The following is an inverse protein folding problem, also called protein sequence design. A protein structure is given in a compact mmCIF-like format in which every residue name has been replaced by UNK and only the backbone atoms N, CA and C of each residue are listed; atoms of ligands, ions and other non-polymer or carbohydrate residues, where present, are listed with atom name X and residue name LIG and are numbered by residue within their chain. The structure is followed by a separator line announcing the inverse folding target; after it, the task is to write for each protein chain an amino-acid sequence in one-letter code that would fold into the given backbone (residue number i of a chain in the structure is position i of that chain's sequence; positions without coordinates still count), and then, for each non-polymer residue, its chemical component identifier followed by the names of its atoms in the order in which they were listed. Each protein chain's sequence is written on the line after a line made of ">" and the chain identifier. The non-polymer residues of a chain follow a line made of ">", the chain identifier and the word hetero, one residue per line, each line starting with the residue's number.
data_IF_586913743953
#
_entry.id   IF_586913743953
#
_cell.length_a   1.000
_cell.length_b   1.000
_cell.length_c   1.000
_cell.angle_alpha   90.00
_cell.angle_beta   90.00
_cell.angle_gamma   90.00
#
_symmetry.space_group_name_H-M   'P 1'
#
loop_
_entity.id
_entity.type
_entity.pdbx_description
1 polymer ?
#
# COMPACT_ATOMS: atom_id res chain seq x y z
N UNK A 1 28.28 5.96 -93.81
CA UNK A 1 28.28 6.10 -92.55
C UNK A 1 27.31 6.52 -91.69
N UNK A 2 27.69 5.53 -90.32
CA UNK A 2 26.20 5.13 -89.88
C UNK A 2 26.54 6.00 -88.28
N UNK A 3 25.97 6.80 -87.29
CA UNK A 3 25.96 7.25 -86.01
C UNK A 3 26.03 5.81 -85.05
N UNK A 4 27.06 5.81 -83.92
CA UNK A 4 26.58 5.17 -82.85
C UNK A 4 26.03 5.72 -82.22
N UNK A 5 25.08 5.23 -81.60
CA UNK A 5 23.96 5.53 -80.33
C UNK A 5 25.15 5.10 -79.22
N UNK A 6 25.11 6.35 -78.00
CA UNK A 6 25.65 5.91 -76.62
C UNK A 6 24.46 5.74 -76.10
N UNK A 7 24.19 4.65 -75.17
CA UNK A 7 22.98 4.22 -74.33
C UNK A 7 24.10 4.93 -72.94
N UNK A 8 23.14 5.91 -72.27
CA UNK A 8 23.89 6.42 -70.84
C UNK A 8 23.18 5.24 -69.89
N UNK A 9 23.09 4.32 -69.18
CA UNK A 9 23.12 3.63 -67.94
C UNK A 9 22.80 4.67 -66.70
N UNK A 10 21.57 4.87 -66.74
CA UNK A 10 21.60 5.89 -65.25
C UNK A 10 22.06 5.03 -64.00
N UNK A 11 22.80 5.03 -63.23
CA UNK A 11 22.88 4.06 -61.75
C UNK A 11 21.93 5.51 -60.79
N UNK A 12 20.82 4.57 -60.90
CA UNK A 12 19.74 4.92 -59.17
C UNK A 12 20.51 4.35 -58.14
N UNK A 13 20.79 5.00 -57.25
CA UNK A 13 21.63 4.37 -55.96
C UNK A 13 20.29 3.91 -55.07
N UNK A 14 19.98 2.51 -54.52
CA UNK A 14 19.23 2.16 -53.86
C UNK A 14 19.34 2.45 -52.58
N UNK A 15 18.94 3.42 -52.13
CA UNK A 15 19.21 3.67 -50.46
C UNK A 15 18.09 2.48 -49.72
N UNK A 16 18.72 1.72 -49.73
CA UNK A 16 18.26 0.87 -48.49
C UNK A 16 17.37 1.49 -47.05
N UNK A 17 16.95 2.02 -46.94
CA UNK A 17 16.48 2.54 -45.40
C UNK A 17 16.56 1.12 -44.83
N UNK A 18 17.32 0.95 -43.83
CA UNK A 18 16.77 -0.40 -42.93
C UNK A 18 16.57 0.28 -41.71
N UNK A 19 15.07 0.24 -41.90
CA UNK A 19 14.46 0.74 -40.45
C UNK A 19 14.88 -0.02 -39.47
N UNK A 20 15.59 0.06 -38.49
CA UNK A 20 15.47 -0.64 -37.23
C UNK A 20 14.39 -0.59 -36.71
N UNK A 21 13.53 -1.21 -36.64
CA UNK A 21 12.61 -1.42 -35.66
C UNK A 21 12.90 -1.74 -33.95
N UNK A 22 12.75 -0.81 -33.67
CA UNK A 22 13.01 -1.07 -32.08
C UNK A 22 11.72 -1.91 -31.39
N UNK A 23 12.18 -2.94 -31.11
CA UNK A 23 11.22 -3.59 -29.89
C UNK A 23 10.83 -2.77 -29.11
N UNK A 24 9.47 -2.31 -28.91
CA UNK A 24 9.35 -1.76 -27.92
C UNK A 24 8.89 -3.09 -26.67
N UNK A 25 10.44 -2.33 -26.07
CA UNK A 25 9.89 -4.07 -24.52
C UNK A 25 9.08 -3.17 -24.02
N UNK A 26 8.06 -4.68 -23.60
CA UNK A 26 6.65 -4.65 -22.89
C UNK A 26 7.22 -4.10 -21.67
N UNK A 27 7.03 -2.94 -21.38
CA UNK A 27 7.09 -1.83 -19.60
C UNK A 27 6.38 -3.13 -19.17
N UNK A 28 7.49 -3.99 -18.28
CA UNK A 28 6.65 -5.07 -17.28
C UNK A 28 6.69 -3.86 -16.11
N UNK A 29 4.98 -3.44 -15.86
CA UNK A 29 3.97 -2.98 -14.98
C UNK A 29 4.54 -3.49 -13.74
N UNK A 30 5.74 -2.64 -12.84
CA UNK A 30 5.93 -3.38 -11.46
C UNK A 30 4.94 -3.31 -10.63
N UNK A 31 4.21 -4.27 -10.07
CA UNK A 31 3.26 -3.83 -8.77
C UNK A 31 3.84 -3.74 -7.53
N UNK A 32 3.72 -2.46 -7.58
CA UNK A 32 4.62 -1.29 -6.25
C UNK A 32 3.84 -1.26 -5.12
N UNK A 33 4.12 -1.01 -3.84
CA UNK A 33 3.91 -0.72 -3.05
C UNK A 33 4.10 0.90 -2.70
N UNK A 34 2.84 1.30 -2.80
CA UNK A 34 2.59 3.06 -2.21
C UNK A 34 2.16 3.54 -0.99
N UNK A 35 2.58 4.42 -0.68
CA UNK A 35 2.21 5.11 0.41
C UNK A 35 1.76 6.71 -0.12
N UNK A 36 0.78 7.75 0.71
CA UNK A 36 0.87 8.69 -0.02
C UNK A 36 -0.83 9.10 0.52
N UNK A 37 -1.47 10.70 0.00
CA UNK A 37 -2.41 11.27 0.47
C UNK A 37 -3.61 10.68 -0.67
N UNK A 38 -4.93 10.36 -0.03
CA UNK A 38 -6.45 10.94 -1.45
C UNK A 38 -6.76 12.17 -1.32
N UNK A 39 -6.92 12.56 -2.10
CA UNK A 39 -7.47 13.52 -2.43
C UNK A 39 -8.86 13.91 -3.36
N UNK A 40 -9.95 14.55 -2.98
CA UNK A 40 -11.02 14.61 -3.92
C UNK A 40 -11.26 15.68 -4.42
N UNK A 41 -10.90 15.79 -5.55
CA UNK A 41 -11.18 16.51 -6.95
C UNK A 41 -11.82 17.14 -7.79
N UNK A 42 -12.95 17.98 -7.92
CA UNK A 42 -14.32 17.58 -8.63
C UNK A 42 -14.74 16.65 -8.62
N UNK A 43 -14.86 15.85 -6.85
CA UNK A 43 -15.49 14.83 -7.12
C UNK A 43 -14.99 13.57 -7.42
N UNK A 44 -13.72 13.51 -7.77
CA UNK A 44 -12.98 12.44 -8.23
C UNK A 44 -11.49 12.36 -7.18
N UNK A 45 -11.33 10.79 -6.83
CA UNK A 45 -10.38 10.31 -6.03
C UNK A 45 -9.05 10.77 -7.08
N UNK A 46 -7.71 11.10 -6.48
CA UNK A 46 -6.75 11.59 -7.02
C UNK A 46 -5.71 10.85 -5.32
N UNK A 47 -4.44 10.18 -6.30
CA UNK A 47 -3.59 9.69 -5.50
C UNK A 47 -2.38 10.70 -5.59
N UNK A 48 -1.57 11.11 -3.98
CA UNK A 48 -0.54 12.13 -4.25
C UNK A 48 0.87 10.73 -3.23
N UNK A 49 1.81 10.43 -4.06
CA UNK A 49 2.68 9.46 -3.21
C UNK A 49 3.00 10.87 -2.25
N UNK A 50 3.41 9.91 -0.72
CA UNK A 50 4.68 10.61 -0.01
C UNK A 50 5.94 11.03 -0.35
N UNK A 51 6.55 10.43 -1.38
CA UNK A 51 7.65 11.02 -1.72
C UNK A 51 7.88 11.98 -2.87
N UNK A 52 6.56 12.17 -3.30
CA UNK A 52 6.48 13.61 -4.64
C UNK A 52 4.78 14.23 -4.59
N UNK A 53 5.21 15.28 -5.29
CA UNK A 53 4.06 15.70 -5.59
C UNK A 53 2.85 15.86 -6.85
N UNK A 54 3.28 14.94 -7.50
CA UNK A 54 2.52 14.05 -8.86
C UNK A 54 1.42 14.16 -8.16
N UNK A 55 0.56 14.03 -9.35
CA UNK A 55 -0.99 13.41 -9.07
C UNK A 55 -2.15 12.35 -10.06
N UNK A 56 -1.96 11.51 -9.34
CA UNK A 56 -2.55 10.29 -9.90
C UNK A 56 -4.06 10.00 -10.05
N UNK A 57 -4.24 9.38 -11.14
CA UNK A 57 -5.81 8.87 -11.33
C UNK A 57 -6.03 7.45 -10.81
N UNK A 58 -7.12 7.32 -9.97
CA UNK A 58 -6.87 6.05 -9.63
C UNK A 58 -8.03 5.18 -10.47
N UNK A 59 -7.22 3.55 -10.16
CA UNK A 59 -8.29 2.86 -11.19
C UNK A 59 -8.48 1.59 -9.88
N UNK A 60 -9.75 1.47 -8.97
CA UNK A 60 -9.19 -0.12 -8.55
C UNK A 60 -9.89 -1.22 -8.96
N UNK A 61 -8.82 -1.85 -9.92
CA UNK A 61 -8.47 -2.58 -10.91
C UNK A 61 -9.14 -4.46 -10.13
N UNK A 62 -8.44 -4.28 -8.66
CA UNK A 62 -8.54 -5.72 -8.03
C UNK A 62 -10.22 -5.63 -7.32
N UNK A 63 -11.07 -4.10 -7.17
CA UNK A 63 -11.94 -4.24 -6.30
C UNK A 63 -12.16 -3.94 -5.09
N UNK A 64 -10.71 -3.46 -4.34
CA UNK A 64 -10.22 -3.96 -3.00
C UNK A 64 -11.15 -2.80 -1.68
N UNK A 65 -12.12 -2.50 -2.30
CA UNK A 65 -13.51 -1.28 -2.03
C UNK A 65 -12.68 -0.40 -1.24
N UNK A 66 -11.31 0.27 -2.26
CA UNK A 66 -10.36 1.68 -2.08
C UNK A 66 -11.73 2.85 -1.81
N UNK A 67 -12.13 2.78 -3.20
CA UNK A 67 -13.66 3.68 -3.15
C UNK A 67 -14.34 4.01 -2.15
N UNK A 68 -15.06 3.10 -1.71
CA UNK A 68 -15.88 2.95 -0.58
C UNK A 68 -15.71 3.64 0.76
N UNK A 69 -14.66 2.69 1.16
CA UNK A 69 -13.74 3.55 2.61
C UNK A 69 -13.11 4.83 2.62
N UNK A 70 -12.92 5.46 1.40
CA UNK A 70 -12.30 6.42 1.54
C UNK A 70 -13.98 7.51 1.26
N UNK A 71 -14.50 7.06 0.44
CA UNK A 71 -15.80 8.06 0.27
C UNK A 71 -16.66 8.59 2.06
N UNK A 72 -16.79 7.08 2.74
CA UNK A 72 -17.04 6.85 3.76
C UNK A 72 -16.35 8.23 5.09
N UNK A 73 -15.19 8.47 5.01
CA UNK A 73 -14.23 8.83 5.44
C UNK A 73 -14.42 10.31 4.76
N UNK A 74 -14.68 10.69 3.91
CA UNK A 74 -14.65 11.97 3.09
C UNK A 74 -16.15 12.45 3.36
N UNK A 75 -16.95 11.71 3.80
CA UNK A 75 -18.77 12.27 4.37
C UNK A 75 -18.34 12.36 5.61
N UNK A 76 -17.64 11.68 6.26
CA UNK A 76 -17.27 12.60 7.56
C UNK A 76 -16.73 13.88 7.51
N UNK A 77 -16.31 14.45 6.70
CA UNK A 77 -15.81 15.28 6.97
C UNK A 77 -13.71 15.65 6.77
N UNK A 78 -13.36 14.61 6.36
CA UNK A 78 -11.92 14.16 6.10
C UNK A 78 -11.78 15.13 4.91
N UNK A 79 -10.22 16.62 4.89
CA UNK A 79 -10.42 16.64 3.75
C UNK A 79 -9.34 15.91 3.03
N UNK A 80 -8.47 14.92 3.79
CA UNK A 80 -7.37 14.44 3.21
C UNK A 80 -7.70 12.88 4.03
N UNK A 81 -7.03 11.61 3.14
CA UNK A 81 -6.90 10.97 3.49
C UNK A 81 -5.48 10.35 3.44
N UNK A 82 -4.30 9.50 4.48
CA UNK A 82 -3.71 8.57 4.42
C UNK A 82 -3.76 7.59 3.78
N UNK A 83 -3.31 6.37 2.71
CA UNK A 83 -3.59 5.49 1.91
C UNK A 83 -1.98 4.62 1.86
N UNK A 84 -2.18 3.36 2.18
CA UNK A 84 -1.14 2.25 1.95
C UNK A 84 -1.65 1.44 1.21
N UNK A 85 -1.08 0.98 0.11
CA UNK A 85 -1.68 0.48 -1.00
C UNK A 85 -0.54 -0.27 -2.21
N UNK A 86 -0.73 -1.41 -3.14
CA UNK A 86 0.14 -1.63 -3.71
C UNK A 86 -1.11 -1.63 -5.34
N UNK A 87 0.19 -1.25 -6.38
CA UNK A 87 -0.44 -0.67 -7.43
C UNK A 87 0.44 -0.66 -8.47
N UNK A 88 0.26 -0.50 -10.00
CA UNK A 88 0.86 -0.04 -11.01
C UNK A 88 0.79 1.16 -11.86
N UNK A 89 2.09 1.93 -11.84
CA UNK A 89 1.63 3.51 -12.15
C UNK A 89 1.86 3.11 -14.08
N UNK A 90 1.08 4.21 -14.38
CA UNK A 90 0.75 3.93 -15.81
C UNK A 90 0.28 5.30 -16.25
N UNK A 91 0.79 5.70 -17.67
CA UNK A 91 0.58 6.68 -18.32
C UNK A 91 -0.75 7.68 -18.33
N UNK A 92 -0.94 8.97 -18.47
CA UNK A 92 -2.14 9.33 -17.63
C UNK A 92 -3.23 9.38 -18.51
N UNK A 93 -4.70 9.09 -17.95
CA UNK A 93 -5.67 9.14 -19.33
C UNK A 93 -6.56 10.05 -18.59
N UNK A 94 -6.65 10.60 -17.70
CA UNK A 94 -7.45 11.75 -16.76
C UNK A 94 -6.46 13.25 -16.96
N UNK A 95 -7.28 13.97 -17.78
CA UNK A 95 -6.93 15.24 -17.90
C UNK A 95 -6.57 16.03 -16.35
N UNK A 96 -5.40 17.00 -16.05
CA UNK A 96 -4.84 17.44 -14.91
C UNK A 96 -4.23 16.63 -14.06
N UNK A 97 -4.05 14.93 -14.59
CA UNK A 97 -3.12 14.08 -13.64
C UNK A 97 -1.97 13.39 -14.51
N UNK A 98 -0.58 13.47 -13.48
CA UNK A 98 0.33 13.41 -14.03
C UNK A 98 0.72 12.11 -14.55
N UNK A 99 -0.45 10.90 -14.12
CA UNK A 99 -0.59 9.17 -14.66
C UNK A 99 -1.71 9.10 -14.25
N UNK A 100 -1.54 7.48 -13.97
CA UNK A 100 -2.91 6.71 -13.41
C UNK A 100 -1.96 5.95 -12.29
N UNK A 101 -2.81 5.52 -11.19
CA UNK A 101 -2.56 4.10 -10.39
C UNK A 101 -3.60 3.27 -10.42
N UNK A 102 -3.26 2.12 -10.93
CA UNK A 102 -4.36 0.67 -10.85
C UNK A 102 -3.64 0.12 -9.81
N UNK A 103 -4.75 0.33 -8.66
CA UNK A 103 -4.45 -0.77 -7.39
C UNK A 103 -5.35 -2.39 -7.28
N UNK A 104 -4.00 -2.85 -6.72
CA UNK A 104 -4.06 -3.94 -6.85
C UNK A 104 -4.44 -4.34 -5.20
N UNK A 105 -4.01 -4.05 -4.56
CA UNK A 105 -4.50 -4.27 -2.88
C UNK A 105 -4.31 -3.30 -2.14
N UNK A 106 -4.84 -3.33 -1.16
CA UNK A 106 -5.25 -1.81 0.02
C UNK A 106 -4.71 -2.31 1.07
N UNK A 107 -3.95 -1.83 1.86
CA UNK A 107 -3.69 -2.01 3.22
C UNK A 107 -4.28 -1.10 3.88
N UNK A 108 -4.45 0.32 4.33
CA UNK A 108 -4.93 0.67 4.97
C UNK A 108 -5.60 2.26 4.05
N UNK A 109 -6.59 2.70 4.99
CA UNK A 109 -6.89 4.14 4.62
C UNK A 109 -7.38 4.43 6.27
N UNK A 110 -7.00 5.97 6.83
CA UNK A 110 -6.87 6.66 7.46
C UNK A 110 -6.96 8.39 7.34
N UNK A 111 -8.06 8.78 8.08
CA UNK A 111 -8.12 10.21 8.27
C UNK A 111 -7.36 10.62 9.36
N UNK A 112 -7.01 9.75 10.43
CA UNK A 112 -5.95 10.13 11.68
C UNK A 112 -5.12 9.35 11.82
N UNK A 113 -3.89 9.98 12.71
CA UNK A 113 -2.90 8.93 13.39
C UNK A 113 -2.07 9.09 11.91
N UNK A 114 -0.76 8.55 12.20
CA UNK A 114 0.56 8.23 11.49
C UNK A 114 0.64 7.97 9.82
N UNK A 115 0.73 9.15 9.33
CA UNK A 115 0.63 9.21 7.74
C UNK A 115 2.40 9.38 7.07
N UNK A 116 2.29 9.39 6.13
CA UNK A 116 3.53 9.82 5.15
C UNK A 116 5.10 10.31 5.86
N UNK A 117 4.61 10.74 7.38
CA UNK A 117 5.56 10.83 8.09
C UNK A 117 6.17 9.73 9.46
N UNK A 118 5.19 8.53 9.06
CA UNK A 118 5.34 7.61 10.36
C UNK A 118 7.20 7.32 10.24
N UNK A 119 8.07 7.65 11.22
CA UNK A 119 9.27 7.38 11.32
C UNK A 119 9.10 5.59 11.62
N UNK A 120 8.44 4.77 12.13
CA UNK A 120 8.57 3.79 12.26
C UNK A 120 7.89 2.98 11.25
N UNK A 121 7.62 3.12 10.35
CA UNK A 121 6.92 2.61 9.11
C UNK A 121 7.76 1.47 8.77
N UNK A 122 9.11 1.98 8.85
CA UNK A 122 10.22 1.60 7.92
C UNK A 122 10.58 -0.17 8.43
N UNK A 123 10.52 0.05 9.66
CA UNK A 123 11.04 -0.63 11.14
C UNK A 123 9.40 -1.97 11.37
N UNK A 124 8.28 -1.82 11.07
CA UNK A 124 7.60 -2.20 11.78
C UNK A 124 7.04 -3.74 10.51
N UNK A 125 7.07 -4.94 11.51
CA UNK A 125 6.19 -6.04 10.80
C UNK A 125 4.41 -5.37 10.76
N UNK A 126 4.54 -5.64 11.69
CA UNK A 126 2.64 -4.67 11.99
C UNK A 126 2.78 -4.18 13.36
N UNK A 127 2.36 -3.19 13.02
CA UNK A 127 0.97 -2.29 14.23
C UNK A 127 -0.57 -2.97 14.16
N UNK A 128 -0.58 -2.84 15.42
CA UNK A 128 -2.60 -3.69 15.58
C UNK A 128 -3.04 -2.20 16.65
N UNK A 129 -4.43 -1.94 17.03
CA UNK A 129 -4.84 -1.19 18.00
C UNK A 129 -6.20 -1.35 18.27
N UNK A 130 -6.62 -1.47 19.37
CA UNK A 130 -8.28 -1.56 19.45
C UNK A 130 -8.02 -0.51 20.58
N UNK A 131 -9.87 -0.27 20.50
CA UNK A 131 -10.46 1.03 21.21
C UNK A 131 -11.47 0.72 22.92
N UNK A 132 -11.74 -0.94 22.93
CA UNK A 132 -12.31 -1.22 24.13
C UNK A 132 -12.12 -2.18 25.00
N UNK A 133 -11.34 -2.01 25.45
CA UNK A 133 -10.42 -0.82 25.99
C UNK A 133 -9.45 -1.24 25.60
N UNK A 134 -8.93 0.80 25.21
CA UNK A 134 -8.27 0.87 24.17
C UNK A 134 -6.43 -0.18 24.51
N UNK A 135 -5.35 -0.62 23.28
CA UNK A 135 -4.27 -0.93 23.67
C UNK A 135 -3.83 -0.69 22.08
N UNK A 136 -2.70 -0.93 22.09
CA UNK A 136 -1.64 -0.48 20.79
C UNK A 136 -0.58 -1.70 21.05
N UNK A 137 -0.24 -2.37 19.99
CA UNK A 137 1.01 -3.29 19.77
C UNK A 137 1.68 -2.73 18.53
N UNK A 138 2.98 -3.11 18.77
CA UNK A 138 3.92 -2.78 17.48
C UNK A 138 5.00 -4.24 17.38
N UNK A 139 5.14 -4.64 16.24
CA UNK A 139 5.98 -5.58 16.61
C UNK A 139 6.78 -5.36 15.27
N UNK A 140 8.09 -5.61 15.41
CA UNK A 140 8.86 -5.55 14.81
C UNK A 140 10.45 -6.77 14.86
N UNK A 141 11.26 -6.40 14.11
CA UNK A 141 12.68 -7.46 14.63
C UNK A 141 13.30 -7.45 15.48
N UNK A 142 12.97 -6.64 16.48
CA UNK A 142 13.57 -6.33 17.77
C UNK A 142 12.80 -6.83 19.13
N UNK A 143 11.47 -6.91 18.55
CA UNK A 143 10.60 -7.59 19.54
C UNK A 143 9.30 -7.18 19.64
N UNK A 144 7.76 -7.32 20.09
CA UNK A 144 6.69 -6.83 20.33
C UNK A 144 6.53 -5.63 21.58
N UNK A 145 6.10 -4.81 21.30
CA UNK A 145 5.96 -3.18 22.12
C UNK A 145 4.16 -3.20 22.01
N UNK A 146 3.73 -3.47 23.81
CA UNK A 146 2.45 -3.36 24.12
C UNK A 146 1.77 -2.58 24.70
N UNK A 147 1.31 -1.01 24.37
CA UNK A 147 0.95 -0.53 25.20
C UNK A 147 -0.24 -0.45 25.38
N UNK A 148 -0.51 -0.26 26.75
CA UNK A 148 -2.25 -0.29 27.34
C UNK A 148 -2.74 1.14 28.53
N UNK A 149 -3.55 1.65 28.66
CA UNK A 149 -3.50 3.09 29.27
C UNK A 149 -3.27 2.38 31.08
N UNK A 150 -2.89 3.64 31.66
CA UNK A 150 -2.41 3.18 32.65
C UNK A 150 -1.89 1.62 33.45
N UNK A 151 -1.40 1.61 32.70
CA UNK A 151 -0.17 0.19 32.71
C UNK A 151 0.96 0.90 32.05
N UNK A 152 2.63 -0.20 32.47
CA UNK A 152 3.97 0.19 31.99
C UNK A 152 3.82 -0.86 30.42
N UNK A 153 4.46 0.08 29.52
CA UNK A 153 4.68 -0.30 28.41
C UNK A 153 5.54 -1.78 28.66
N UNK A 154 4.97 -2.45 27.75
CA UNK A 154 5.34 -3.98 27.87
C UNK A 154 6.51 -4.16 26.64
N UNK A 155 7.70 -4.11 26.38
CA UNK A 155 8.90 -4.55 25.51
C UNK A 155 8.95 -6.01 25.59
N UNK A 156 8.63 -6.88 25.11
CA UNK A 156 8.78 -8.49 24.81
C UNK A 156 9.78 -9.56 23.70
N UNK A 157 10.09 -9.88 24.01
CA UNK A 157 10.83 -10.73 23.05
C UNK A 157 9.58 -11.38 22.48
N UNK A 158 9.76 -12.48 21.17
CA UNK A 158 8.23 -13.14 20.58
C UNK A 158 8.91 -14.40 20.10
N UNK A 159 8.31 -15.00 19.78
CA UNK A 159 7.64 -16.25 18.95
C UNK A 159 7.07 -15.77 17.97
N UNK A 160 6.76 -15.80 16.69
CA UNK A 160 6.35 -15.86 15.42
C UNK A 160 5.91 -17.29 14.89
N UNK A 161 4.54 -17.47 14.59
CA UNK A 161 4.53 -18.98 13.93
C UNK A 161 3.68 -18.23 12.83
N UNK A 162 3.48 -18.45 11.21
CA UNK A 162 2.91 -18.15 10.40
C UNK A 162 1.66 -19.26 10.30
N UNK A 163 0.43 -19.24 10.15
CA UNK A 163 -0.56 -20.17 10.22
C UNK A 163 -1.22 -20.47 8.51
N UNK A 164 -1.65 -21.96 8.06
CA UNK A 164 -2.13 -22.01 6.91
C UNK A 164 -3.17 -21.00 6.09
N UNK A 165 -3.99 -20.18 7.08
CA UNK A 165 -5.15 -19.38 6.53
C UNK A 165 -4.02 -17.96 6.77
N UNK A 166 -3.05 -17.64 6.40
CA UNK A 166 -2.46 -16.46 6.05
C UNK A 166 -1.98 -15.88 7.41
N UNK A 167 -2.62 -15.96 8.46
CA UNK A 167 -2.58 -15.66 9.37
C UNK A 167 -1.18 -15.58 10.20
N UNK A 168 -0.76 -15.15 11.16
CA UNK A 168 -0.03 -14.89 12.31
C UNK A 168 0.21 -14.65 13.60
N UNK A 169 0.46 -15.24 14.49
CA UNK A 169 0.46 -15.40 15.90
C UNK A 169 1.97 -14.81 16.59
N UNK A 170 1.83 -14.03 17.21
CA UNK A 170 3.39 -13.15 18.07
C UNK A 170 2.91 -13.70 19.30
N UNK A 171 3.50 -14.50 20.14
CA UNK A 171 3.26 -15.33 21.10
C UNK A 171 4.33 -14.93 22.32
N UNK A 172 4.63 -14.43 23.51
CA UNK A 172 5.30 -14.23 24.69
C UNK A 172 5.01 -14.83 25.96
N UNK A 173 6.00 -15.29 27.11
CA UNK A 173 6.18 -15.62 28.03
C UNK A 173 7.01 -15.16 28.80
N UNK A 174 7.43 -14.00 28.44
CA UNK A 174 8.73 -13.07 29.19
C UNK A 174 8.20 -12.12 30.46
N UNK A 175 8.83 -12.01 31.36
CA UNK A 175 8.54 -11.23 32.48
C UNK A 175 7.17 -11.66 33.70
N UNK A 176 7.17 -12.99 33.38
CA UNK A 176 5.54 -13.24 34.02
C UNK A 176 4.36 -13.16 33.37
N UNK A 177 4.66 -12.79 32.49
CA UNK A 177 3.49 -12.19 31.19
C UNK A 177 2.87 -13.27 30.51
N UNK A 178 1.92 -14.01 30.31
CA UNK A 178 1.61 -14.79 28.75
C UNK A 178 0.99 -13.58 27.36
N UNK A 179 1.54 -13.27 26.28
CA UNK A 179 1.11 -12.10 25.59
C UNK A 179 0.97 -12.70 23.95
N UNK A 180 -0.43 -12.88 23.62
CA UNK A 180 -0.25 -13.36 22.82
C UNK A 180 -0.96 -12.66 21.54
N UNK A 181 -0.78 -11.87 20.65
CA UNK A 181 -1.23 -11.67 19.37
C UNK A 181 -1.49 -12.29 18.54
N UNK A 182 -2.39 -12.10 17.52
CA UNK A 182 -3.43 -12.97 16.46
C UNK A 182 -3.08 -11.86 15.71
N UNK A 183 -2.74 -11.98 14.40
CA UNK A 183 -2.92 -10.86 13.15
C UNK A 183 -3.46 -11.88 12.30
N UNK A 184 -4.80 -11.66 11.22
CA UNK A 184 -5.47 -12.20 10.58
C UNK A 184 -6.17 -11.85 9.19
N UNK A 185 -5.59 -12.21 7.83
CA UNK A 185 -6.19 -11.41 6.67
C UNK A 185 -7.92 -11.49 6.75
N UNK A 186 -7.76 -10.31 7.19
CA UNK A 186 -9.41 -9.81 7.56
C UNK A 186 -9.66 -8.15 7.50
N UNK A 187 -10.42 -8.39 6.73
CA UNK A 187 -10.57 -5.95 6.61
C UNK A 187 -11.11 -6.24 8.15
N UNK A 188 -10.92 -4.70 8.77
CA UNK A 188 -10.99 -4.26 9.75
C UNK A 188 -11.39 -2.92 9.57
N UNK A 189 -12.26 -2.64 10.47
CA UNK A 189 -12.75 -0.98 10.40
C UNK A 189 -12.59 -0.46 11.68
N UNK A 190 -11.95 0.55 12.31
CA UNK A 190 -12.01 1.21 13.69
C UNK A 190 -13.25 1.54 13.76
N UNK A 191 -13.60 1.30 15.21
CA UNK A 191 -14.95 1.69 15.46
C UNK A 191 -14.94 2.93 15.79
N UNK A 192 -13.87 3.78 16.26
CA UNK A 192 -13.81 5.54 17.03
C UNK A 192 -13.35 6.63 15.14
N UNK A 193 -11.90 5.69 14.81
CA UNK A 193 -11.87 6.77 13.34
C UNK A 193 -12.44 6.40 12.60
N UNK A 194 -12.96 4.93 12.13
CA UNK A 194 -13.48 4.87 10.66
C UNK A 194 -12.27 4.14 9.63
N UNK A 195 -11.12 3.85 10.26
CA UNK A 195 -9.76 3.75 9.54
C UNK A 195 -10.26 2.50 9.00
N UNK A 196 -9.77 2.18 7.67
CA UNK A 196 -9.95 1.47 7.04
C UNK A 196 -8.58 -0.05 7.41
N UNK A 197 -8.80 -1.09 7.02
CA UNK A 197 -6.80 -1.89 7.80
C UNK A 197 -7.15 -3.17 7.21
N UNK A 198 -6.44 -3.54 6.37
CA UNK A 198 -6.89 -5.10 5.96
C UNK A 198 -6.38 -6.30 6.85
N UNK A 199 -5.98 -5.89 8.07
CA UNK A 199 -5.70 -7.32 8.56
C UNK A 199 -7.21 -6.85 9.93
N UNK A 200 -7.26 -7.43 10.61
CA UNK A 200 -7.92 -8.01 12.03
C UNK A 200 -7.24 -8.44 13.17
N UNK A 201 -6.99 -8.03 14.30
CA UNK A 201 -6.14 -8.43 15.61
C UNK A 201 -7.04 -8.92 16.70
N UNK A 202 -6.44 -10.04 17.15
CA UNK A 202 -6.72 -10.52 18.74
C UNK A 202 -5.90 -10.28 19.26
N UNK A 203 -5.84 -9.42 20.71
CA UNK A 203 -4.54 -9.52 21.72
C UNK A 203 -5.15 -10.35 22.94
N UNK A 204 -4.56 -11.29 23.54
CA UNK A 204 -4.78 -12.04 24.37
C UNK A 204 -3.58 -11.66 25.80
N UNK A 205 -3.98 -11.32 26.23
CA UNK A 205 -3.00 -10.99 27.95
C UNK A 205 -4.15 -10.74 29.13
N UNK A 206 -3.58 -11.59 30.61
CA UNK A 206 -3.76 -11.25 31.57
C UNK A 206 -5.57 -12.57 31.90
N UNK A 207 -5.44 -13.77 30.65
CA UNK A 207 -6.83 -13.79 30.73
C UNK A 207 -8.15 -12.85 30.03
N UNK A 208 -7.65 -12.03 29.27
CA UNK A 208 -8.63 -11.47 28.73
C UNK A 208 -8.20 -11.51 27.08
N UNK A 209 -9.20 -11.23 26.17
CA UNK A 209 -9.45 -11.31 24.73
C UNK A 209 -9.71 -9.92 24.44
N UNK A 210 -8.91 -8.92 23.58
CA UNK A 210 -8.96 -7.90 23.36
C UNK A 210 -9.13 -7.88 21.43
N UNK A 211 -9.87 -7.05 20.90
CA UNK A 211 -10.32 -6.97 19.40
C UNK A 211 -9.44 -5.76 18.96
N UNK A 212 -9.42 -5.68 17.93
CA UNK A 212 -8.76 -4.59 17.28
C UNK A 212 -8.53 -4.90 15.29
N UNK A 213 -8.09 -3.85 14.73
CA UNK A 213 -7.67 -3.40 13.45
C UNK A 213 -6.09 -3.53 13.57
N UNK A 214 -5.59 -4.28 12.13
CA UNK A 214 -4.13 -4.06 12.20
C UNK A 214 -3.42 -3.95 10.46
N UNK A 215 -2.15 -3.37 10.62
CA UNK A 215 -1.97 -3.15 9.31
C UNK A 215 -0.23 -3.56 9.04
N UNK A 216 0.04 -3.87 8.13
CA UNK A 216 1.52 -4.59 7.63
C UNK A 216 2.65 -3.52 7.62
N UNK A 217 3.49 -3.18 8.64
CA UNK A 217 4.53 -1.73 8.08
C UNK A 217 5.34 -2.87 6.77
N UNK A 218 6.66 -1.84 6.98
CA UNK A 218 7.15 -2.44 5.52
C UNK A 218 8.10 -3.34 5.42
N UNK A 219 7.98 -3.93 6.62
CA UNK A 219 8.40 -5.42 7.07
C UNK A 219 7.81 -6.45 7.12
N UNK A 220 6.07 -6.51 6.88
CA UNK A 220 5.44 -7.35 6.79
C UNK A 220 4.63 -7.60 5.01
N UNK A 221 4.34 -8.97 5.43
CA UNK A 221 3.90 -9.21 3.92
C UNK A 221 2.74 -8.81 3.47
#
# INVERSE_FOLDING_TARGET
>A
MRPARLLVYSLLPLFAACQVWKPESPSTSVDTRFQGELVKINGALQFRPCTEKRLFSIEDVANTGLRREADSLFDDGAQGLFVDLRGTMGPAKVRGTDGKLEVSRLYRVQNEGPGCDDPNFKLLTFAANGNEPFWSARVNNQGLRLDRPEQETLALPYVAEELPNGSTSYSSEANGKKVELWIAPSSCTDSMSGAFSSYSAELRIDGETLRGCAYPGALGK
#
